data_IF_514290616788
#
_entry.id   IF_514290616788
#
_cell.length_a   1.000
_cell.length_b   1.000
_cell.length_c   1.000
_cell.angle_alpha   90.00
_cell.angle_beta   90.00
_cell.angle_gamma   90.00
#
_symmetry.space_group_name_H-M   'P 1'
#
loop_
_entity.id
_entity.type
_entity.pdbx_description
1 polymer ?
#
# COMPACT_ATOMS: atom_id res chain seq x y z
N UNK A 1 15.72 -2.20 -1.02
CA UNK A 1 14.62 -2.73 -1.66
C UNK A 1 14.31 -4.33 -1.14
N UNK A 2 12.53 -4.69 -0.43
CA UNK A 2 12.27 -5.55 -0.57
C UNK A 2 11.18 -5.65 -1.63
N UNK A 3 11.89 -6.58 -2.84
CA UNK A 3 10.47 -6.95 -3.42
C UNK A 3 10.36 -8.69 -3.47
N UNK A 4 10.63 -9.28 -2.03
CA UNK A 4 9.77 -10.14 -1.83
C UNK A 4 8.48 -10.47 -0.66
N UNK A 5 7.67 -8.96 -0.11
CA UNK A 5 6.91 -8.78 -0.21
C UNK A 5 5.67 -8.66 -0.96
N UNK A 6 5.68 -8.85 -2.35
CA UNK A 6 4.73 -9.04 -3.59
C UNK A 6 4.44 -9.97 -3.93
N UNK A 7 5.17 -11.28 -3.76
CA UNK A 7 4.68 -12.78 -3.90
C UNK A 7 3.58 -13.13 -3.09
N UNK A 8 3.94 -12.55 -1.80
CA UNK A 8 3.04 -13.08 -0.38
C UNK A 8 1.46 -12.50 -0.38
N UNK A 9 1.06 -11.49 -1.65
CA UNK A 9 0.01 -10.67 -1.57
C UNK A 9 -0.94 -11.07 -2.61
N UNK A 10 -0.32 -12.01 -3.50
CA UNK A 10 -1.05 -12.81 -4.80
C UNK A 10 -1.89 -13.82 -4.61
N UNK A 11 -1.80 -14.50 -3.00
CA UNK A 11 -2.92 -15.20 -2.20
C UNK A 11 -4.01 -14.67 -0.97
N UNK A 12 -3.58 -12.96 -1.31
CA UNK A 12 -4.73 -12.49 -0.40
C UNK A 12 -6.05 -12.43 -1.06
N UNK A 13 -7.07 -12.47 -0.30
CA UNK A 13 -8.61 -11.95 -0.84
C UNK A 13 -8.65 -10.85 -1.15
N UNK A 14 -9.52 -10.43 -2.38
CA UNK A 14 -9.32 -8.88 -2.62
C UNK A 14 -9.97 -8.24 -1.48
N UNK A 15 -11.05 -8.64 -0.67
CA UNK A 15 -11.25 -8.16 0.33
C UNK A 15 -9.95 -7.56 1.09
N UNK A 16 -9.19 -8.48 1.54
CA UNK A 16 -7.94 -8.34 2.68
C UNK A 16 -7.26 -7.06 1.74
N UNK A 17 -7.02 -7.45 0.91
CA UNK A 17 -6.25 -6.05 -0.26
C UNK A 17 -6.85 -4.45 0.41
N UNK A 18 -8.03 -4.76 -0.09
CA UNK A 18 -9.07 -3.30 0.20
C UNK A 18 -8.70 -2.39 1.66
N UNK A 19 -8.78 -3.66 2.51
CA UNK A 19 -8.77 -2.90 3.98
C UNK A 19 -7.15 -2.56 4.23
N UNK A 20 -6.21 -3.47 3.65
CA UNK A 20 -4.59 -3.02 3.08
C UNK A 20 -4.64 -1.51 2.68
N UNK A 21 -5.43 -1.36 1.66
CA UNK A 21 -5.07 -0.21 0.96
C UNK A 21 -5.66 1.13 1.50
N UNK A 22 -6.96 1.49 2.24
CA UNK A 22 -7.62 1.90 3.06
C UNK A 22 -6.71 2.21 4.34
N UNK A 23 -5.86 1.02 5.21
CA UNK A 23 -5.34 1.53 6.43
C UNK A 23 -3.71 2.48 5.62
N UNK A 24 -3.48 1.33 4.56
CA UNK A 24 -1.90 2.11 4.34
C UNK A 24 -1.92 3.94 3.62
N UNK A 25 -3.26 4.33 3.34
CA UNK A 25 -3.96 5.39 3.25
C UNK A 25 -4.31 6.46 4.47
N UNK A 26 -4.56 5.48 5.43
CA UNK A 26 -4.53 6.35 6.68
C UNK A 26 -3.35 7.08 7.68
N UNK A 27 -2.74 5.76 7.02
CA UNK A 27 -1.07 5.54 7.61
C UNK A 27 -0.15 6.98 7.03
N UNK A 28 -0.32 6.85 5.42
CA UNK A 28 0.23 7.78 4.67
C UNK A 28 0.28 9.65 5.30
N UNK A 29 -1.77 10.00 5.51
CA UNK A 29 -2.25 10.79 5.90
C UNK A 29 -2.02 11.47 7.87
N UNK A 30 -1.40 10.25 8.51
CA UNK A 30 -0.73 10.42 9.29
C UNK A 30 0.57 10.89 9.31
N UNK A 31 1.31 10.49 8.26
CA UNK A 31 2.45 10.80 8.54
C UNK A 31 2.63 12.33 7.83
N UNK A 32 2.17 12.42 7.24
CA UNK A 32 2.12 13.76 6.78
C UNK A 32 1.93 15.16 7.73
N UNK A 33 0.55 14.80 8.54
CA UNK A 33 0.32 15.32 9.77
C UNK A 33 1.59 15.44 10.30
N UNK A 34 2.38 14.11 11.06
CA UNK A 34 3.50 14.10 11.47
C UNK A 34 4.42 15.15 11.36
N UNK A 35 5.17 15.22 9.55
CA UNK A 35 6.09 16.11 8.65
C UNK A 35 5.25 17.28 8.98
N UNK A 36 3.98 17.98 8.87
CA UNK A 36 3.57 19.07 8.95
C UNK A 36 4.01 19.47 10.23
N UNK A 37 3.34 18.88 11.56
CA UNK A 37 4.00 19.36 12.45
C UNK A 37 5.85 19.52 13.12
N UNK A 38 6.41 19.16 12.22
CA UNK A 38 7.83 19.28 12.13
C UNK A 38 7.99 18.12 13.46
N UNK A 39 7.53 17.17 13.68
CA UNK A 39 7.51 15.74 14.04
C UNK A 39 9.13 15.37 13.70
N UNK A 40 10.02 14.69 14.17
CA UNK A 40 10.92 14.28 14.02
C UNK A 40 10.45 12.78 13.45
N UNK A 41 10.78 12.46 12.18
CA UNK A 41 10.46 11.36 11.33
C UNK A 41 11.36 10.94 10.12
N UNK A 42 11.61 9.74 9.87
CA UNK A 42 12.64 9.03 9.03
C UNK A 42 12.21 9.52 7.47
N UNK A 43 12.43 10.72 6.80
CA UNK A 43 12.38 10.54 5.62
C UNK A 43 12.42 9.58 4.91
N UNK A 44 12.58 8.59 4.75
CA UNK A 44 12.36 7.55 4.13
C UNK A 44 11.08 6.54 4.31
N UNK A 45 10.35 7.01 5.41
CA UNK A 45 8.88 6.48 5.59
C UNK A 45 8.15 6.68 4.94
N UNK A 46 7.90 7.69 4.50
CA UNK A 46 6.80 8.26 3.02
C UNK A 46 7.09 7.83 2.02
N UNK A 47 7.94 7.45 1.31
CA UNK A 47 8.32 6.41 0.10
C UNK A 47 8.19 5.53 0.25
N UNK A 48 8.70 5.07 1.59
CA UNK A 48 8.02 2.98 1.72
C UNK A 48 6.53 3.33 1.42
N UNK A 49 5.62 3.90 2.40
CA UNK A 49 4.40 3.82 2.64
C UNK A 49 3.51 3.80 1.13
N UNK A 50 4.12 5.43 0.49
CA UNK A 50 3.47 5.45 -1.00
C UNK A 50 3.92 4.39 -2.02
N UNK A 51 4.92 3.65 -1.58
CA UNK A 51 5.19 2.78 -2.57
C UNK A 51 4.65 1.08 -2.31
N UNK A 52 4.57 0.86 -0.99
CA UNK A 52 3.43 -0.07 -1.22
C UNK A 52 2.03 0.43 -1.33
N UNK A 53 1.56 1.50 -1.15
CA UNK A 53 0.37 1.53 -1.41
C UNK A 53 0.30 1.34 -3.34
N UNK A 54 1.09 2.07 -4.24
CA UNK A 54 1.23 1.72 -5.34
C UNK A 54 1.25 0.09 -5.66
N UNK A 55 2.16 -0.94 -4.97
CA UNK A 55 1.87 -2.21 -5.12
C UNK A 55 0.58 -2.69 -5.32
N UNK A 56 0.09 -2.38 -3.27
CA UNK A 56 -1.12 -2.98 -3.48
C UNK A 56 -2.68 -2.51 -4.63
N UNK A 57 -2.43 -0.89 -5.16
CA UNK A 57 -2.87 -1.05 -6.20
C UNK A 57 -2.83 -1.62 -7.74
N UNK A 58 -1.52 -2.06 -7.73
CA UNK A 58 -1.15 -2.72 -8.97
C UNK A 58 -1.53 -4.22 -8.85
N UNK A 59 -1.58 -4.57 -7.69
CA UNK A 59 -2.39 -6.31 -7.54
C UNK A 59 -4.16 -6.12 -7.39
N UNK A 60 -4.17 -5.03 -7.10
CA UNK A 60 -5.53 -5.02 -7.20
C UNK A 60 -6.43 -5.12 -8.62
N UNK A 61 -5.98 -3.77 -9.09
CA UNK A 61 -5.79 -3.81 -10.56
C UNK A 61 -5.86 -5.30 -11.76
N UNK A 62 -4.84 -6.17 -11.10
CA UNK A 62 -4.98 -7.04 -11.81
C UNK A 62 -5.63 -8.46 -11.58
N UNK A 63 -6.18 -8.22 -9.87
CA UNK A 63 -7.11 -9.44 -9.53
C UNK A 63 -8.54 -8.93 -10.52
N UNK A 64 -8.96 -7.42 -10.17
CA UNK A 64 -10.15 -7.01 -11.06
C UNK A 64 -10.33 -7.49 -12.54
N UNK A 65 -9.04 -7.28 -13.72
CA UNK A 65 -8.63 -7.89 -14.95
C UNK A 65 -8.81 -9.19 -14.75
N UNK A 66 -8.26 -10.43 -13.76
CA UNK A 66 -8.33 -11.21 -14.33
C UNK A 66 -9.73 -11.95 -13.72
N UNK A 67 -10.81 -11.05 -12.98
CA UNK A 67 -11.93 -11.50 -12.99
C UNK A 67 -12.83 -11.06 -13.82
N UNK A 68 -12.89 -10.52 -14.87
CA UNK A 68 -13.39 -9.93 -15.58
C UNK A 68 -13.10 -10.72 -17.13
N UNK A 69 -12.15 -11.26 -17.18
CA UNK A 69 -11.86 -12.40 -18.29
C UNK A 69 -12.31 -13.58 -18.44
N UNK A 70 -13.18 -14.12 -17.29
CA UNK A 70 -13.57 -15.45 -16.96
C UNK A 70 -15.24 -14.84 -16.54
#
# INVERSE_FOLDING_TARGET
>A
MSLSTTKNLHSLNIKTIQDAIIKTKKEIIELNIKKATKQNIKSHILKLKQHELAQLLTIETIKLKQKNVN
#
